data_IF_936187218460
#
_entry.id   IF_936187218460
#
_cell.length_a   1.000
_cell.length_b   1.000
_cell.length_c   1.000
_cell.angle_alpha   90.00
_cell.angle_beta   90.00
_cell.angle_gamma   90.00
#
_symmetry.space_group_name_H-M   'P 1'
#
loop_
_entity.id
_entity.type
_entity.pdbx_description
1 polymer ?
#
# COMPACT_ATOMS: atom_id res chain seq x y z
N UNK A 1 -17.15 2.03 10.16
CA UNK A 1 -17.32 0.31 9.80
C UNK A 1 -16.41 -0.55 9.15
N UNK A 2 -15.90 -1.33 9.79
CA UNK A 2 -14.45 -2.04 9.32
C UNK A 2 -15.37 -3.45 7.99
N UNK A 3 -15.18 -3.31 6.72
CA UNK A 3 -15.10 -4.12 5.84
C UNK A 3 -14.38 -5.34 5.41
N UNK A 4 -14.22 -6.29 5.66
CA UNK A 4 -13.21 -7.30 5.47
C UNK A 4 -14.11 -7.95 3.88
N UNK A 5 -13.36 -7.81 3.09
CA UNK A 5 -13.41 -8.96 1.88
C UNK A 5 -12.29 -10.61 2.50
N UNK A 6 -12.88 -11.52 1.82
CA UNK A 6 -12.03 -12.62 1.61
C UNK A 6 -12.35 -13.22 0.05
N UNK A 7 -10.95 -12.98 -0.66
CA UNK A 7 -10.98 -13.60 -2.03
C UNK A 7 -11.02 -15.04 -2.11
N UNK A 8 -11.46 -15.55 -3.48
CA UNK A 8 -11.66 -17.29 -3.46
C UNK A 8 -10.19 -17.94 -3.69
N UNK A 9 -9.98 -18.49 -2.28
CA UNK A 9 -9.02 -19.49 -1.60
C UNK A 9 -7.78 -18.59 -2.02
N UNK A 10 -6.95 -18.99 -0.07
CA UNK A 10 -5.89 -18.89 0.08
C UNK A 10 -5.15 -17.51 0.00
N UNK A 11 -5.53 -16.32 -0.63
CA UNK A 11 -5.09 -15.34 0.32
C UNK A 11 -5.72 -14.46 0.52
N UNK A 12 -5.74 -13.80 1.55
CA UNK A 12 -5.77 -12.99 2.60
C UNK A 12 -5.91 -11.98 2.06
N UNK A 13 -6.66 -10.99 1.43
CA UNK A 13 -6.31 -9.40 1.32
C UNK A 13 -7.16 -8.46 2.30
N UNK A 14 -6.60 -7.97 3.36
CA UNK A 14 -6.62 -7.33 4.56
C UNK A 14 -6.66 -6.06 4.16
N UNK A 15 -7.88 -5.40 3.65
CA UNK A 15 -7.41 -3.75 3.67
C UNK A 15 -8.80 -2.92 4.54
N UNK A 16 -8.55 -2.18 5.45
CA UNK A 16 -9.61 -0.82 6.15
C UNK A 16 -10.09 0.76 5.41
N UNK A 17 -11.16 0.69 5.69
CA UNK A 17 -11.54 1.45 5.05
C UNK A 17 -12.44 2.59 6.48
N UNK A 18 -11.92 3.69 6.47
CA UNK A 18 -12.76 4.50 7.29
C UNK A 18 -13.68 5.33 6.38
N UNK A 19 -15.09 5.04 6.55
CA UNK A 19 -15.83 6.09 6.22
C UNK A 19 -16.68 7.12 7.02
N UNK A 20 -17.64 8.15 6.71
CA UNK A 20 -18.50 9.18 7.34
C UNK A 20 -19.51 8.38 7.45
N UNK A 21 -20.20 9.03 8.33
CA UNK A 21 -21.88 8.62 8.68
C UNK A 21 -23.23 8.40 7.03
N UNK A 22 -22.34 9.23 6.14
CA UNK A 22 -23.18 9.60 4.79
C UNK A 22 -22.43 8.42 3.53
N UNK A 23 -21.46 7.91 4.19
CA UNK A 23 -21.09 6.73 3.22
C UNK A 23 -19.93 7.66 2.44
N UNK A 24 -19.31 8.92 2.41
CA UNK A 24 -18.22 9.05 1.98
C UNK A 24 -16.68 8.60 2.52
N UNK A 25 -15.78 8.20 1.88
CA UNK A 25 -14.44 7.54 2.03
C UNK A 25 -13.04 8.93 2.54
N UNK A 26 -13.28 8.65 4.30
CA UNK A 26 -12.06 9.34 4.91
C UNK A 26 -10.80 8.51 4.70
N UNK A 27 -10.66 7.08 4.71
CA UNK A 27 -9.43 6.59 4.73
C UNK A 27 -9.35 5.26 4.09
N UNK A 28 -8.26 5.18 3.04
CA UNK A 28 -7.96 3.46 3.44
C UNK A 28 -6.86 3.36 3.81
N UNK A 29 -6.30 1.88 3.72
CA UNK A 29 -4.90 1.22 3.07
C UNK A 29 -4.91 0.69 2.08
N UNK A 30 -5.69 0.52 1.17
CA UNK A 30 -5.46 0.10 -0.32
C UNK A 30 -4.16 0.42 -1.20
N UNK A 31 -4.32 1.83 -1.16
CA UNK A 31 -3.46 2.61 -2.39
C UNK A 31 -2.10 2.31 -1.09
N UNK A 32 -1.85 2.50 0.39
CA UNK A 32 -0.73 2.15 0.50
C UNK A 32 0.31 0.62 0.86
N UNK A 33 -1.13 -0.23 0.44
CA UNK A 33 -0.57 -1.58 0.45
C UNK A 33 -0.31 -1.67 -1.18
N UNK A 34 -0.61 -1.24 -2.65
CA UNK A 34 -0.24 -1.17 -3.94
C UNK A 34 0.91 -0.76 -3.98
N UNK A 35 1.55 0.35 -3.21
CA UNK A 35 2.57 1.29 -2.82
C UNK A 35 3.71 0.02 -2.54
N UNK A 36 3.46 -0.62 -1.36
CA UNK A 36 3.98 -1.34 -0.78
C UNK A 36 4.54 -2.85 -1.75
N UNK A 37 3.40 -3.26 -2.29
CA UNK A 37 3.48 -4.04 -3.08
C UNK A 37 4.61 -3.76 -4.52
N UNK A 38 4.31 -2.56 -4.72
CA UNK A 38 5.79 -1.65 -6.15
C UNK A 38 6.67 -2.02 -5.58
N UNK A 39 7.02 -1.52 -4.51
CA UNK A 39 8.56 -1.93 -3.78
C UNK A 39 8.86 -2.87 -3.33
N UNK A 40 8.33 -3.75 -2.86
CA UNK A 40 8.25 -5.10 -2.62
C UNK A 40 9.20 -5.48 -3.81
N UNK A 41 8.76 -5.64 -5.04
CA UNK A 41 8.87 -6.07 -6.20
C UNK A 41 10.54 -5.58 -6.63
N UNK A 42 10.57 -4.84 -6.44
CA UNK A 42 12.33 -3.60 -6.76
C UNK A 42 12.81 -4.17 -5.61
N UNK A 43 12.52 -4.50 -4.77
CA UNK A 43 12.98 -4.89 -3.36
C UNK A 43 13.81 -6.12 -3.77
N UNK A 44 12.89 -7.22 -4.26
CA UNK A 44 13.10 -8.79 -4.24
C UNK A 44 13.87 -8.99 -5.80
N UNK A 45 13.64 -8.38 -6.70
CA UNK A 45 14.38 -8.30 -8.09
C UNK A 45 16.06 -8.75 -7.83
N UNK A 46 16.61 -8.25 -7.17
CA UNK A 46 18.36 -8.59 -7.09
C UNK A 46 18.53 -9.47 -6.00
N UNK A 47 17.59 -9.92 -5.00
CA UNK A 47 18.08 -11.49 -4.21
C UNK A 47 17.76 -12.29 -5.28
N UNK A 48 16.61 -12.34 -5.86
CA UNK A 48 15.49 -13.40 -7.03
C UNK A 48 16.73 -13.21 -7.68
N UNK A 49 17.31 -12.56 -8.52
CA UNK A 49 17.98 -12.54 -9.35
C UNK A 49 19.55 -13.99 -9.08
N UNK A 50 20.00 -13.58 -7.68
CA UNK A 50 20.85 -14.87 -6.80
C UNK A 50 19.98 -16.08 -6.48
N UNK A 51 18.70 -16.19 -6.35
CA UNK A 51 18.27 -17.29 -5.97
C UNK A 51 17.81 -17.08 -4.68
N UNK A 52 17.75 -15.88 -4.19
CA UNK A 52 17.65 -16.00 -2.25
C UNK A 52 16.17 -15.03 -2.57
N UNK A 53 15.27 -16.29 -1.66
CA UNK A 53 13.77 -15.59 -1.41
C UNK A 53 14.12 -14.59 -0.49
N UNK A 54 13.04 -13.69 -0.53
CA UNK A 54 13.10 -12.62 0.15
C UNK A 54 11.43 -12.19 0.51
N UNK A 55 11.12 -12.02 1.69
CA UNK A 55 9.48 -11.09 1.98
C UNK A 55 9.88 -9.93 2.74
N UNK A 56 9.44 -9.07 2.41
CA UNK A 56 9.78 -7.71 2.68
C UNK A 56 8.03 -7.32 3.61
N UNK A 57 8.06 -6.54 4.79
CA UNK A 57 6.72 -5.46 4.81
C UNK A 57 6.98 -4.27 5.20
N UNK A 58 6.74 -3.55 3.77
CA UNK A 58 6.72 -2.03 3.75
C UNK A 58 5.46 -1.22 5.11
N UNK A 59 6.17 -0.16 5.53
CA UNK A 59 5.36 0.60 6.04
C UNK A 59 5.77 1.87 5.53
N UNK A 60 4.73 3.14 5.27
CA UNK A 60 4.78 4.08 4.52
C UNK A 60 4.52 5.14 5.54
N UNK A 61 5.30 5.97 6.12
CA UNK A 61 4.81 7.12 7.36
C UNK A 61 4.68 8.37 6.39
N UNK A 62 3.71 9.38 5.96
CA UNK A 62 3.55 10.58 5.32
C UNK A 62 3.17 11.89 6.96
N UNK A 63 4.17 12.33 6.62
CA UNK A 63 3.66 13.48 7.68
C UNK A 63 2.75 14.63 6.79
N UNK A 64 3.20 15.18 5.98
CA UNK A 64 2.33 16.77 5.08
C UNK A 64 0.91 16.05 4.25
N UNK A 65 1.18 14.86 3.87
CA UNK A 65 -0.41 14.82 2.44
C UNK A 65 -0.62 13.53 3.26
N UNK A 66 -1.91 13.12 3.18
CA UNK A 66 -2.20 11.51 3.64
C UNK A 66 -2.48 11.06 1.91
N UNK A 67 -2.40 9.89 1.70
CA UNK A 67 -2.71 9.67 0.98
C UNK A 67 -4.54 8.46 0.84
N UNK A 68 -4.85 8.88 2.34
CA UNK A 68 -6.00 8.33 2.46
C UNK A 68 -7.00 8.48 1.85
N UNK A 69 -7.26 9.75 0.37
CA UNK A 69 -8.07 10.23 -0.06
C UNK A 69 -8.00 9.95 -1.75
N UNK A 70 -6.67 9.06 -1.82
CA UNK A 70 -6.20 8.28 -3.12
C UNK A 70 -7.18 7.20 -3.66
N UNK A 71 -7.57 7.47 -4.57
CA UNK A 71 -8.50 6.02 -5.48
C UNK A 71 -7.88 6.00 -6.95
N UNK A 72 -7.05 6.19 -7.54
CA UNK A 72 -6.05 5.56 -8.64
C UNK A 72 -5.30 4.44 -8.05
N UNK A 73 -6.49 3.52 -8.67
CA UNK A 73 -5.99 2.31 -8.26
C UNK A 73 -4.88 1.54 -9.59
N UNK A 74 -3.97 2.82 -10.26
CA UNK A 74 -2.98 2.73 -11.16
C UNK A 74 -1.62 3.48 -10.42
N UNK A 75 -2.06 4.06 -9.96
CA UNK A 75 -0.96 4.91 -9.36
C UNK A 75 0.67 4.44 -9.42
N UNK A 76 1.29 5.09 -9.85
CA UNK A 76 2.97 4.19 -9.92
C UNK A 76 3.52 4.96 -8.51
N UNK A 77 4.17 4.01 -8.12
CA UNK A 77 5.32 4.64 -7.29
C UNK A 77 6.13 6.14 -6.71
N UNK A 78 6.17 6.62 -8.21
CA UNK A 78 6.79 7.50 -9.04
C UNK A 78 6.06 8.68 -8.54
N UNK A 79 4.73 8.34 -9.20
CA UNK A 79 3.54 9.49 -8.88
C UNK A 79 3.24 9.71 -7.33
N UNK A 80 2.82 8.56 -7.02
CA UNK A 80 2.89 8.28 -5.14
C UNK A 80 4.18 9.03 -4.50
N UNK A 81 5.23 9.31 -4.78
CA UNK A 81 6.16 10.46 -4.26
C UNK A 81 6.40 11.49 -4.52
N UNK A 82 5.72 11.56 -5.58
CA UNK A 82 5.57 13.28 -6.27
C UNK A 82 4.15 13.78 -5.81
N UNK A 83 3.57 13.17 -5.83
CA UNK A 83 2.43 13.96 -5.08
C UNK A 83 2.23 13.96 -3.21
N UNK A 84 2.10 12.87 -2.68
CA UNK A 84 2.01 12.94 -1.65
C UNK A 84 3.70 12.89 -0.48
N UNK A 85 4.73 12.88 -1.17
CA UNK A 85 6.19 13.00 -0.47
C UNK A 85 6.54 12.49 0.98
N UNK A 86 6.39 10.95 0.59
CA UNK A 86 6.08 10.81 1.85
C UNK A 86 7.61 10.54 2.40
N UNK A 87 7.36 10.73 4.61
CA UNK A 87 8.54 11.08 4.88
C UNK A 87 10.16 9.90 4.73
N UNK A 88 9.56 9.30 5.01
CA UNK A 88 10.11 7.47 4.74
C UNK A 88 9.08 6.50 4.53
N UNK A 89 10.02 5.73 3.77
CA UNK A 89 9.93 4.34 3.42
C UNK A 89 10.38 2.99 4.85
N UNK A 90 9.77 2.21 5.45
CA UNK A 90 10.49 1.52 6.34
C UNK A 90 9.84 0.46 5.91
N UNK A 91 11.30 -0.89 6.19
CA UNK A 91 10.66 -2.19 5.88
C UNK A 91 11.72 -3.37 6.13
N UNK A 92 10.79 -4.46 6.78
CA UNK A 92 11.25 -5.42 8.10
C UNK A 92 11.17 -6.72 7.32
#
# INVERSE_FOLDING_TARGET
MTSYLHPAVNKNAIFSAVMDKDGGLLADSFILRLISDQLNQIIKEDPAAKGIESETFTFIMNNETSSSSETNLEISLEDYVAAYKPEYFSAT
#
